data_IF_900270180181
#
_entry.id   IF_900270180181
#
_cell.length_a   1.000
_cell.length_b   1.000
_cell.length_c   1.000
_cell.angle_alpha   90.00
_cell.angle_beta   90.00
_cell.angle_gamma   90.00
#
_symmetry.space_group_name_H-M   'P 1'
#
loop_
_entity.id
_entity.type
_entity.pdbx_description
1 polymer ?
#
# COMPACT_ATOMS: atom_id res chain seq x y z
N UNK A 1 -38.61 25.09 -27.62
CA UNK A 1 -37.44 24.05 -28.32
C UNK A 1 -36.48 24.62 -27.08
N UNK A 2 -35.81 24.38 -26.36
CA UNK A 2 -34.83 24.08 -25.73
C UNK A 2 -34.34 23.16 -25.82
N UNK A 3 -34.20 22.68 -27.46
CA UNK A 3 -32.84 22.73 -28.41
C UNK A 3 -31.72 22.13 -27.95
N UNK A 4 -31.69 20.44 -29.06
CA UNK A 4 -30.80 19.55 -28.78
C UNK A 4 -28.91 20.04 -28.33
N UNK A 5 -29.07 21.31 -28.82
CA UNK A 5 -27.67 22.31 -28.89
C UNK A 5 -27.57 22.30 -26.63
N UNK A 6 -28.28 22.25 -26.49
CA UNK A 6 -28.09 22.64 -24.57
C UNK A 6 -27.74 21.04 -24.26
N UNK A 7 -28.28 20.12 -24.95
CA UNK A 7 -28.44 18.68 -24.43
C UNK A 7 -26.74 18.44 -24.54
N UNK A 8 -26.72 18.74 -25.75
CA UNK A 8 -25.27 17.99 -26.48
C UNK A 8 -23.94 18.48 -25.54
N UNK A 9 -24.33 20.47 -25.54
CA UNK A 9 -23.52 21.28 -24.53
C UNK A 9 -22.83 19.93 -23.03
N UNK A 10 -24.53 19.92 -22.52
CA UNK A 10 -24.42 19.25 -21.12
C UNK A 10 -23.56 17.32 -21.33
N UNK A 11 -23.88 16.97 -22.08
CA UNK A 11 -22.83 15.43 -22.11
C UNK A 11 -21.85 16.08 -22.43
N UNK A 12 -21.31 16.99 -23.63
CA UNK A 12 -19.95 17.40 -23.77
C UNK A 12 -19.14 17.78 -22.26
N UNK A 13 -19.38 18.35 -21.55
CA UNK A 13 -19.26 18.61 -20.01
C UNK A 13 -19.27 17.98 -19.15
N UNK A 14 -20.17 16.67 -19.43
CA UNK A 14 -20.05 15.81 -18.35
C UNK A 14 -18.87 14.16 -18.94
N UNK A 15 -18.77 14.38 -20.35
CA UNK A 15 -17.64 13.39 -20.49
C UNK A 15 -15.97 14.60 -20.26
N UNK A 16 -16.12 15.34 -20.57
CA UNK A 16 -14.83 16.45 -19.89
C UNK A 16 -14.66 15.97 -18.63
N UNK A 17 -15.67 16.12 -17.30
CA UNK A 17 -15.59 15.76 -16.27
C UNK A 17 -15.80 14.28 -15.84
N UNK A 18 -15.73 13.08 -16.47
CA UNK A 18 -15.39 12.04 -16.38
C UNK A 18 -14.03 11.75 -16.65
N UNK A 19 -13.22 12.63 -17.31
CA UNK A 19 -12.02 12.42 -17.79
C UNK A 19 -10.75 12.94 -17.18
N UNK A 20 -11.39 13.72 -15.61
CA UNK A 20 -10.90 14.03 -15.04
C UNK A 20 -11.31 13.10 -13.21
N UNK A 21 -11.98 12.20 -13.45
CA UNK A 21 -12.70 11.74 -12.47
C UNK A 21 -10.76 10.87 -11.86
N UNK A 22 -9.93 11.13 -11.68
CA UNK A 22 -9.20 9.98 -11.00
C UNK A 22 -9.65 8.98 -9.72
N UNK A 23 -10.40 7.55 -10.39
CA UNK A 23 -10.85 6.72 -9.04
C UNK A 23 -9.91 6.62 -8.27
N UNK A 24 -9.71 6.48 -6.87
CA UNK A 24 -9.28 6.16 -5.79
C UNK A 24 -9.22 4.63 -5.94
N UNK A 25 -8.36 3.51 -6.27
CA UNK A 25 -7.77 2.23 -6.16
C UNK A 25 -6.98 2.38 -4.91
N UNK A 26 -7.03 1.42 -4.07
CA UNK A 26 -6.61 1.19 -2.68
C UNK A 26 -5.97 -0.01 -3.23
N UNK A 27 -4.54 0.02 -2.98
CA UNK A 27 -3.85 -1.26 -3.17
C UNK A 27 -3.64 -2.20 -2.11
N UNK A 28 -3.60 -3.33 -2.20
CA UNK A 28 -3.43 -4.68 -1.56
C UNK A 28 -2.25 -5.06 -1.56
N UNK A 29 -1.15 -4.86 -0.60
CA UNK A 29 0.26 -5.53 -1.09
C UNK A 29 1.11 -6.34 -0.07
N UNK A 30 1.20 -7.70 -0.33
CA UNK A 30 1.33 -8.75 0.30
C UNK A 30 3.17 -8.42 0.84
N UNK A 31 2.80 -8.53 1.92
CA UNK A 31 4.25 -8.17 2.79
C UNK A 31 5.31 -9.60 2.72
N UNK A 32 6.51 -9.36 1.86
CA UNK A 32 7.67 -10.25 1.51
C UNK A 32 7.05 -11.24 0.25
N UNK A 33 6.34 -10.68 -0.17
CA UNK A 33 5.45 -10.92 -1.55
C UNK A 33 5.17 -12.78 -1.57
N UNK A 34 5.80 -13.60 -2.39
CA UNK A 34 5.71 -15.34 -2.23
C UNK A 34 6.15 -15.96 -1.15
N UNK A 35 7.10 -14.82 -0.29
CA UNK A 35 7.41 -15.57 1.15
C UNK A 35 6.96 -15.32 2.31
N UNK A 36 5.98 -14.14 2.15
CA UNK A 36 5.55 -13.83 3.20
C UNK A 36 6.11 -13.31 4.47
N UNK A 37 5.50 -13.04 5.90
CA UNK A 37 5.61 -12.49 6.69
C UNK A 37 6.11 -13.68 7.86
N UNK A 38 7.42 -13.60 7.43
CA UNK A 38 8.57 -14.36 8.40
C UNK A 38 9.89 -13.84 8.49
N UNK A 39 10.62 -14.64 9.73
CA UNK A 39 11.89 -14.38 10.13
C UNK A 39 12.79 -14.60 8.37
N UNK A 40 13.39 -13.04 7.97
CA UNK A 40 14.17 -13.18 6.85
C UNK A 40 15.06 -13.74 6.92
N UNK A 41 15.55 -15.05 5.47
CA UNK A 41 16.67 -15.50 5.41
C UNK A 41 17.77 -15.17 5.77
N UNK A 42 18.88 -15.76 6.27
CA UNK A 42 20.06 -15.81 7.21
C UNK A 42 20.01 -13.98 8.12
N UNK A 43 18.76 -14.02 8.88
CA UNK A 43 18.23 -13.02 9.87
C UNK A 43 19.22 -11.47 9.05
N UNK A 44 18.40 -11.42 7.70
CA UNK A 44 18.76 -9.80 7.15
C UNK A 44 18.28 -9.11 7.80
N UNK A 45 18.39 -8.02 8.06
CA UNK A 45 17.69 -6.83 8.37
C UNK A 45 16.90 -6.01 7.29
N UNK A 46 17.64 -5.97 6.15
CA UNK A 46 17.66 -5.56 4.70
C UNK A 46 16.05 -6.35 4.39
N UNK A 47 16.06 -7.30 4.13
CA UNK A 47 15.05 -7.69 3.17
C UNK A 47 13.60 -7.03 3.26
N UNK A 48 12.98 -6.85 4.70
CA UNK A 48 11.60 -5.65 4.34
C UNK A 48 11.81 -4.29 4.37
N UNK A 49 13.00 -3.90 4.54
CA UNK A 49 13.04 -2.31 3.75
C UNK A 49 13.30 -2.49 2.61
N UNK A 50 14.30 -3.23 1.91
CA UNK A 50 14.24 -3.80 0.48
C UNK A 50 12.91 -4.29 0.02
N UNK A 51 12.14 -4.79 0.40
CA UNK A 51 10.52 -5.06 -0.36
C UNK A 51 10.14 -3.84 -0.13
N UNK A 52 9.98 -2.81 1.10
CA UNK A 52 9.22 -1.76 0.94
C UNK A 52 9.40 -0.55 0.01
N UNK A 53 10.48 -0.64 -0.17
CA UNK A 53 11.28 0.70 -0.92
C UNK A 53 10.66 0.05 -2.95
N UNK A 54 10.46 -0.71 -2.30
CA UNK A 54 9.58 -0.71 -4.10
C UNK A 54 8.34 -0.38 -4.47
N UNK A 55 7.76 -0.11 -3.62
CA UNK A 55 6.05 0.35 -3.52
C UNK A 55 5.88 2.02 -2.87
N UNK A 56 5.34 2.99 -3.26
CA UNK A 56 4.75 3.69 -2.64
C UNK A 56 3.53 3.74 -2.27
N UNK A 57 3.62 4.05 -0.93
CA UNK A 57 2.19 3.55 0.26
C UNK A 57 1.43 4.66 -0.46
N UNK A 58 0.18 4.69 -0.50
CA UNK A 58 -1.14 6.03 -0.38
C UNK A 58 -2.00 5.60 0.40
N UNK A 59 -2.12 6.59 1.05
CA UNK A 59 -3.87 6.50 1.84
C UNK A 59 -4.84 5.41 1.43
N UNK A 60 -5.37 4.95 1.97
CA UNK A 60 -6.37 3.97 1.60
C UNK A 60 -5.44 2.29 1.07
N UNK A 61 -4.54 2.45 0.90
CA UNK A 61 -3.60 1.25 0.40
C UNK A 61 -3.30 0.06 2.10
N UNK A 62 -3.37 -0.79 1.75
CA UNK A 62 -2.99 -2.30 2.93
C UNK A 62 -2.19 -2.45 2.69
N UNK A 63 -1.16 -3.00 4.01
CA UNK A 63 0.04 -3.57 3.83
C UNK A 63 -0.93 -5.57 4.37
N UNK A 64 -0.67 -6.41 3.78
CA UNK A 64 -1.37 -7.73 4.15
C UNK A 64 -0.32 -8.86 4.22
N UNK A 65 -0.32 -9.26 5.74
CA UNK A 65 0.62 -9.83 6.39
C UNK A 65 -0.10 -11.30 6.78
N UNK A 66 1.07 -11.88 5.63
CA UNK A 66 0.63 -13.57 5.58
C UNK A 66 1.30 -14.38 6.29
N UNK A 67 0.87 -15.26 7.13
CA UNK A 67 1.84 -16.46 7.55
C UNK A 67 1.04 -18.05 8.04
N UNK A 68 2.19 -18.77 8.21
CA UNK A 68 1.46 -20.28 8.43
C UNK A 68 1.84 -20.55 9.80
N UNK A 69 3.28 -20.01 10.38
CA UNK A 69 3.48 -20.29 12.10
C UNK A 69 3.19 -19.71 12.80
N UNK A 70 3.70 -19.46 13.76
CA UNK A 70 3.68 -18.75 15.33
C UNK A 70 4.33 -17.52 14.89
N UNK A 71 3.89 -16.33 14.11
CA UNK A 71 4.17 -15.11 14.12
C UNK A 71 2.95 -13.93 14.86
N UNK A 72 3.33 -12.63 14.81
CA UNK A 72 2.13 -11.62 15.02
C UNK A 72 2.61 -10.76 14.22
N UNK A 73 2.23 -9.88 13.59
CA UNK A 73 2.14 -8.52 13.13
C UNK A 73 1.68 -7.22 14.65
N UNK A 74 2.21 -6.41 14.74
CA UNK A 74 2.50 -5.28 15.51
C UNK A 74 2.82 -3.87 15.25
N UNK A 75 1.78 -2.64 15.47
CA UNK A 75 1.96 -1.99 15.01
C UNK A 75 3.09 -1.42 16.35
N UNK A 76 4.44 -0.39 16.01
CA UNK A 76 4.94 -0.10 16.51
C UNK A 76 5.23 1.43 16.30
N UNK A 77 4.49 2.31 17.51
CA UNK A 77 4.20 3.88 16.93
C UNK A 77 5.17 4.77 17.16
N UNK A 78 6.57 4.05 18.05
CA UNK A 78 7.70 5.11 18.14
C UNK A 78 8.66 3.71 17.39
N UNK A 79 10.11 5.31 16.67
CA UNK A 79 10.72 4.69 15.79
C UNK A 79 12.09 4.53 16.44
N UNK A 80 12.27 4.79 18.13
CA UNK A 80 13.26 4.07 18.47
C UNK A 80 13.01 2.63 19.21
N UNK A 81 11.66 2.31 19.49
CA UNK A 81 10.90 1.42 19.92
C UNK A 81 11.35 0.19 18.87
N UNK A 82 11.34 0.51 17.57
CA UNK A 82 11.31 -0.29 16.34
C UNK A 82 12.55 -0.43 15.75
N UNK A 83 13.63 0.38 16.32
CA UNK A 83 15.22 0.03 16.10
C UNK A 83 15.75 -0.45 17.23
N UNK A 84 15.37 -0.41 18.44
CA UNK A 84 15.61 -1.74 19.49
C UNK A 84 15.20 -2.89 19.17
N UNK A 85 13.98 -3.01 18.81
CA UNK A 85 13.75 -4.67 18.36
C UNK A 85 14.63 -4.61 17.42
N UNK A 86 14.95 -3.89 15.84
CA UNK A 86 15.95 -4.70 14.89
C UNK A 86 17.17 -5.15 15.67
N UNK A 87 17.75 -3.86 16.41
CA UNK A 87 19.13 -4.23 17.04
C UNK A 87 19.18 -5.23 18.21
N UNK A 88 17.95 -6.09 18.37
CA UNK A 88 18.28 -7.21 19.23
C UNK A 88 18.46 -8.36 18.32
N UNK A 89 17.99 -8.47 17.44
CA UNK A 89 17.92 -9.40 15.91
C UNK A 89 19.49 -9.30 15.40
N UNK A 90 20.49 -8.46 15.75
CA UNK A 90 21.36 -8.41 14.83
C UNK A 90 22.68 -8.73 16.35
N UNK A 91 22.08 -9.35 16.86
CA UNK A 91 23.38 -9.71 18.30
C UNK A 91 23.39 -11.42 18.47
#
# INVERSE_FOLDING_TARGET
MADHRFSLSLIVLLMVAMAFLKGAIAADYEVGDDYGWDVPPSNSSEYYPSWANRYEFKVGDSAVFNWTWNHTAAHVTNQADYETAIQTLRK
#
